data_IF_599958875061
#
_entry.id   IF_599958875061
#
_cell.length_a   1.000
_cell.length_b   1.000
_cell.length_c   1.000
_cell.angle_alpha   90.00
_cell.angle_beta   90.00
_cell.angle_gamma   90.00
#
_symmetry.space_group_name_H-M   'P 1'
#
loop_
_entity.id
_entity.type
_entity.pdbx_description
1 polymer ?
#
# COMPACT_ATOMS: atom_id res chain seq x y z
N UNK A 1 -11.42 8.39 -13.16
CA UNK A 1 -10.82 8.44 -11.98
C UNK A 1 -10.96 9.50 -11.66
N UNK A 2 -10.61 9.48 -9.51
CA UNK A 2 -11.30 10.55 -9.15
C UNK A 2 -9.51 10.43 -7.97
N UNK A 3 -8.42 11.68 -8.68
CA UNK A 3 -7.11 11.27 -7.96
C UNK A 3 -7.19 11.55 -6.58
N UNK A 4 -7.87 12.22 -5.84
CA UNK A 4 -8.30 11.68 -4.17
C UNK A 4 -9.10 10.44 -3.95
N UNK A 5 -9.36 9.51 -4.15
CA UNK A 5 -9.47 8.41 -3.80
C UNK A 5 -8.79 7.21 -5.10
N UNK A 6 -7.50 7.75 -6.24
CA UNK A 6 -7.17 6.59 -6.97
C UNK A 6 -6.03 5.62 -5.74
N UNK A 7 -6.09 4.25 -6.51
CA UNK A 7 -5.23 3.53 -5.62
C UNK A 7 -3.53 3.52 -5.75
N UNK A 8 -3.45 4.50 -6.73
CA UNK A 8 -1.66 4.98 -6.89
C UNK A 8 -1.21 5.25 -5.69
N UNK A 9 -0.20 4.21 -4.75
CA UNK A 9 -0.16 5.04 -3.13
C UNK A 9 1.15 5.91 -3.80
N UNK A 10 1.92 6.18 -4.82
CA UNK A 10 2.78 6.77 -5.22
C UNK A 10 2.46 8.46 -5.53
N UNK A 11 0.86 8.08 -6.42
CA UNK A 11 0.27 9.96 -6.70
C UNK A 11 0.18 10.22 -5.30
N UNK A 12 -0.34 9.55 -3.98
CA UNK A 12 -0.60 9.89 -2.68
C UNK A 12 0.30 10.54 -2.08
N UNK A 13 1.70 9.90 -1.98
CA UNK A 13 3.25 10.01 -1.20
C UNK A 13 3.47 11.02 -2.03
N UNK A 14 3.77 11.66 -3.20
CA UNK A 14 4.69 12.43 -3.92
C UNK A 14 3.86 13.02 -5.06
N UNK A 15 2.68 12.87 -5.75
CA UNK A 15 2.26 13.43 -6.68
C UNK A 15 2.66 13.30 -8.13
N UNK A 16 3.46 14.18 -8.81
CA UNK A 16 3.80 14.06 -10.01
C UNK A 16 5.58 14.23 -9.66
N UNK A 17 6.06 14.19 -8.19
CA UNK A 17 7.19 14.57 -7.97
C UNK A 17 8.43 13.06 -8.86
N UNK A 18 9.22 13.59 -8.50
CA UNK A 18 10.59 12.48 -9.51
C UNK A 18 10.52 11.32 -8.03
N UNK A 19 10.46 11.43 -7.08
CA UNK A 19 10.13 10.07 -6.00
C UNK A 19 8.88 9.22 -6.18
N UNK A 20 7.79 9.86 -6.91
CA UNK A 20 7.49 8.74 -7.74
C UNK A 20 7.60 7.73 -8.42
N UNK A 21 8.34 8.09 -9.40
CA UNK A 21 8.76 7.39 -10.37
C UNK A 21 10.01 5.97 -9.49
N UNK A 22 10.69 6.78 -8.52
CA UNK A 22 11.33 6.29 -7.92
C UNK A 22 10.88 5.15 -6.42
N UNK A 23 9.72 5.26 -6.60
CA UNK A 23 8.59 3.96 -5.50
C UNK A 23 8.32 3.25 -7.04
N UNK A 24 7.94 3.92 -7.54
CA UNK A 24 7.57 2.75 -8.74
C UNK A 24 8.28 1.75 -9.55
N UNK A 25 10.11 2.37 -9.33
CA UNK A 25 11.12 1.24 -9.66
C UNK A 25 11.45 0.56 -8.76
N UNK A 26 10.91 1.24 -6.93
CA UNK A 26 11.35 -0.09 -6.08
C UNK A 26 10.51 -1.04 -6.00
N UNK A 27 9.07 -0.84 -6.44
CA UNK A 27 8.26 -1.68 -6.41
C UNK A 27 8.15 -3.29 -7.58
N UNK A 28 8.46 -2.15 -8.79
CA UNK A 28 8.82 -3.15 -9.70
C UNK A 28 10.05 -4.20 -10.00
N UNK A 29 11.07 -3.46 -9.16
CA UNK A 29 12.26 -4.44 -8.69
C UNK A 29 11.69 -5.58 -7.73
N UNK A 30 10.93 -5.32 -6.74
CA UNK A 30 10.72 -6.57 -6.04
C UNK A 30 9.63 -7.35 -6.65
N UNK A 31 8.19 -6.80 -7.48
CA UNK A 31 8.05 -8.12 -8.06
C UNK A 31 8.71 -8.84 -9.07
N UNK A 32 9.84 -8.01 -9.99
CA UNK A 32 10.55 -8.60 -10.63
C UNK A 32 11.22 -9.50 -10.03
N UNK A 33 12.35 -9.16 -9.27
CA UNK A 33 12.71 -10.32 -8.42
C UNK A 33 12.63 -11.81 -8.07
N UNK A 34 11.00 -11.51 -7.36
CA UNK A 34 9.89 -12.53 -6.83
C UNK A 34 9.59 -12.96 -8.07
N UNK A 35 9.93 -12.51 -9.31
CA UNK A 35 8.88 -13.73 -10.43
C UNK A 35 7.18 -13.26 -10.22
N UNK A 36 6.93 -12.38 -9.96
CA UNK A 36 5.66 -12.29 -9.88
C UNK A 36 5.18 -10.97 -10.97
N UNK A 37 4.71 -11.28 -11.82
CA UNK A 37 3.79 -10.53 -13.21
C UNK A 37 3.15 -8.83 -12.57
N UNK A 38 3.52 -8.02 -13.79
CA UNK A 38 3.03 -7.03 -12.97
C UNK A 38 1.79 -6.99 -14.16
N UNK A 39 0.69 -6.30 -13.64
CA UNK A 39 -1.21 -6.49 -13.93
C UNK A 39 -0.83 -4.64 -15.51
N UNK A 40 -1.81 -4.27 -15.64
CA UNK A 40 -2.07 -3.59 -16.34
C UNK A 40 -2.03 -1.80 -15.64
N UNK A 41 -2.23 -2.32 -14.48
CA UNK A 41 -1.58 -1.11 -13.20
C UNK A 41 -0.07 -0.66 -13.08
N UNK A 42 -0.06 0.76 -13.00
CA UNK A 42 0.72 0.97 -12.48
C UNK A 42 1.63 0.08 -11.28
N UNK A 43 3.28 0.22 -11.07
CA UNK A 43 3.24 -0.46 -10.06
C UNK A 43 3.14 0.01 -8.64
N UNK A 44 3.14 1.09 -8.76
CA UNK A 44 2.63 2.03 -7.14
C UNK A 44 0.96 1.71 -6.77
N UNK A 45 0.52 0.87 -7.68
CA UNK A 45 -1.08 0.82 -7.98
C UNK A 45 -1.16 0.04 -6.25
N UNK A 46 -2.09 -0.17 -5.47
CA UNK A 46 -2.48 -1.01 -4.17
C UNK A 46 -2.11 -2.54 -4.33
N UNK A 47 -3.01 -2.51 -5.68
CA UNK A 47 -2.67 -4.45 -5.79
C UNK A 47 -1.25 -5.12 -6.01
N UNK A 48 -0.20 -4.52 -6.55
CA UNK A 48 0.81 -4.62 -6.74
C UNK A 48 1.97 -4.27 -5.20
N UNK A 49 1.68 -3.32 -4.21
CA UNK A 49 2.63 -2.76 -3.33
C UNK A 49 1.78 -3.77 -2.83
N UNK A 50 0.84 -4.53 -2.95
CA UNK A 50 0.22 -5.29 -1.78
C UNK A 50 0.76 -7.15 -1.67
N UNK A 51 1.10 -7.14 -2.97
CA UNK A 51 2.14 -8.19 -3.73
C UNK A 51 3.80 -8.17 -3.39
N UNK A 52 4.07 -6.51 -3.40
CA UNK A 52 5.74 -6.82 -3.15
C UNK A 52 5.89 -6.35 -1.46
N UNK A 53 4.82 -6.21 -0.60
CA UNK A 53 4.86 -6.32 0.40
C UNK A 53 5.00 -8.04 1.25
N UNK A 54 4.12 -9.11 0.27
CA UNK A 54 4.23 -10.42 0.52
C UNK A 54 5.51 -10.92 0.89
N UNK A 55 6.35 -10.31 0.03
CA UNK A 55 7.75 -11.02 -0.73
C UNK A 55 9.33 -10.28 0.43
N UNK A 56 8.67 -9.25 1.28
CA UNK A 56 9.49 -8.92 1.92
C UNK A 56 9.51 -10.03 3.53
N UNK A 57 10.88 -9.82 4.14
CA UNK A 57 11.20 -10.50 5.80
C UNK A 57 10.27 -9.60 6.43
N UNK A 58 9.58 -10.07 7.63
CA UNK A 58 8.63 -9.42 8.41
C UNK A 58 9.27 -8.09 9.05
N UNK A 59 10.39 -7.75 9.22
CA UNK A 59 11.00 -6.81 9.34
C UNK A 59 11.08 -5.41 8.24
N UNK A 60 10.91 -5.62 7.28
CA UNK A 60 11.01 -4.93 5.87
C UNK A 60 9.69 -4.65 5.67
N UNK A 61 8.80 -5.67 6.24
CA UNK A 61 6.78 -5.47 5.90
C UNK A 61 6.50 -4.31 6.75
N UNK A 62 6.88 -4.64 7.84
CA UNK A 62 7.00 -3.55 8.84
C UNK A 62 7.37 -1.93 8.33
N UNK A 63 8.70 -1.69 8.15
CA UNK A 63 9.09 -0.40 8.09
C UNK A 63 8.42 0.07 6.31
N UNK A 64 7.98 -1.14 5.45
CA UNK A 64 7.31 -0.63 4.06
C UNK A 64 6.47 -0.36 3.85
N UNK A 65 5.20 -1.06 5.23
CA UNK A 65 3.83 -0.39 5.40
C UNK A 65 4.04 0.77 6.18
N UNK A 66 4.53 1.01 7.35
CA UNK A 66 4.81 2.41 8.05
C UNK A 66 5.55 3.61 7.20
N UNK A 67 6.18 3.33 6.32
CA UNK A 67 6.97 4.51 5.33
C UNK A 67 5.50 4.87 4.36
N UNK A 68 5.40 3.83 3.73
CA UNK A 68 4.45 4.46 2.26
C UNK A 68 3.10 3.68 2.50
N UNK A 69 2.50 3.20 2.97
CA UNK A 69 1.37 2.76 2.52
C UNK A 69 0.28 2.94 3.61
N UNK A 70 1.55 2.66 4.86
CA UNK A 70 0.29 4.04 6.01
C UNK A 70 -0.31 5.32 5.98
N UNK A 71 0.85 6.09 4.96
CA UNK A 71 0.45 7.50 4.88
C UNK A 71 -0.69 7.37 3.70
N UNK A 72 -0.08 6.61 2.82
CA UNK A 72 -0.83 6.73 2.05
C UNK A 72 -2.15 6.39 1.68
N UNK A 73 -2.35 5.68 2.37
CA UNK A 73 -3.86 5.18 2.98
C UNK A 73 -4.40 6.05 3.14
N UNK A 74 -3.66 6.70 4.84
CA UNK A 74 -4.69 7.66 4.96
C UNK A 74 -5.13 9.05 4.48
N UNK A 75 -4.51 9.45 3.10
CA UNK A 75 -4.98 10.42 2.17
C UNK A 75 -6.12 9.60 1.58
N UNK A 76 -6.38 8.60 0.89
CA UNK A 76 -7.11 7.97 0.24
C UNK A 76 -8.01 7.97 0.71
N UNK A 77 -8.24 7.39 2.36
CA UNK A 77 -9.64 7.07 2.90
C UNK A 77 -10.05 8.57 3.30
N UNK A 78 -9.02 9.59 3.91
CA UNK A 78 -9.82 10.90 3.57
C UNK A 78 -9.73 11.57 2.26
N UNK A 79 -9.92 11.24 1.59
CA UNK A 79 -10.52 11.38 0.28
C UNK A 79 -11.57 11.03 -0.55
N UNK A 80 -12.31 9.74 0.78
CA UNK A 80 -13.67 9.49 0.27
C UNK A 80 -14.73 10.22 1.19
N UNK A 81 -13.78 11.23 2.10
CA UNK A 81 -14.48 11.66 3.09
C UNK A 81 -16.06 10.57 3.74
N UNK A 82 -17.11 11.62 3.62
CA UNK A 82 -18.41 11.32 4.18
C UNK A 82 -18.82 10.37 3.07
N UNK A 83 -18.42 9.94 1.96
CA UNK A 83 -19.13 9.04 0.58
C UNK A 83 -19.96 7.91 1.50
N UNK A 84 -20.82 7.23 0.74
CA UNK A 84 -21.22 5.97 0.53
C UNK A 84 -20.58 5.02 -0.15
N UNK A 85 -19.54 5.31 -1.19
CA UNK A 85 -18.94 4.95 -1.82
C UNK A 85 -18.56 3.23 -1.27
N UNK A 86 -19.30 2.08 -2.13
CA UNK A 86 -18.76 0.96 -1.49
C UNK A 86 -17.65 0.37 -1.23
N UNK A 87 -16.63 1.12 -1.89
CA UNK A 87 -15.09 0.53 -2.03
C UNK A 87 -14.62 1.28 -0.66
N UNK A 88 -15.32 2.45 -0.31
CA UNK A 88 -14.35 2.89 1.12
C UNK A 88 -14.27 1.66 2.36
N UNK A 89 -15.01 0.77 2.66
CA UNK A 89 -15.37 -0.43 3.54
C UNK A 89 -14.63 -1.04 3.33
N UNK A 90 -14.32 -1.28 1.97
CA UNK A 90 -13.01 -2.74 1.79
C UNK A 90 -11.77 -1.64 1.95
N UNK A 91 -11.22 -0.76 1.37
CA UNK A 91 -9.93 0.15 1.67
C UNK A 91 -9.65 0.11 3.28
N UNK A 92 -10.78 0.56 4.11
CA UNK A 92 -10.83 0.26 5.34
C UNK A 92 -10.19 -0.40 6.41
N UNK A 93 -10.97 -1.78 5.51
CA UNK A 93 -10.75 -3.41 6.16
C UNK A 93 -9.12 -3.77 5.79
N UNK A 94 -9.14 -3.29 4.62
CA UNK A 94 -7.25 -3.31 3.98
C UNK A 94 -6.33 -2.57 5.10
N UNK A 95 -6.49 -1.37 5.52
CA UNK A 95 -6.07 -0.52 6.48
C UNK A 95 -5.60 -1.31 7.41
N UNK A 96 -6.92 -1.33 8.03
CA UNK A 96 -7.01 -2.42 9.25
C UNK A 96 -6.10 -3.37 10.20
N UNK A 97 -5.86 -3.76 8.64
CA UNK A 97 -5.06 -5.62 8.52
C UNK A 97 -3.65 -4.89 8.53
N UNK A 98 -3.37 -4.31 7.66
CA UNK A 98 -1.90 -4.06 7.61
C UNK A 98 -1.25 -2.85 8.78
N UNK A 99 -2.19 -2.28 9.47
CA UNK A 99 -1.88 -1.33 10.83
C UNK A 99 -1.96 -2.04 12.00
N UNK A 100 -2.51 -3.40 11.97
CA UNK A 100 -2.74 -4.29 13.56
C UNK A 100 -1.59 -4.43 13.76
N UNK A 101 -1.36 -4.48 15.17
CA UNK A 101 0.35 -5.20 15.50
C UNK A 101 -0.46 -6.55 15.79
N UNK A 102 0.50 -7.49 14.86
CA UNK A 102 0.80 -8.89 15.23
C UNK A 102 0.21 -9.31 16.72
N UNK A 103 -1.12 -9.70 17.21
CA UNK A 103 -1.27 -10.05 18.29
C UNK A 103 -0.23 -10.96 19.21
N UNK A 104 0.06 -10.24 19.94
CA UNK A 104 1.38 -11.05 21.23
C UNK A 104 0.39 -12.36 21.19
N UNK A 105 2.38 -13.22 21.14
CA UNK A 105 1.40 -14.97 21.13
C UNK A 105 2.44 -14.54 22.43
N UNK A 106 1.77 -14.60 23.48
CA UNK A 106 1.68 -14.87 24.86
C UNK A 106 1.95 -15.79 25.13
N UNK A 107 2.99 -16.79 24.58
CA UNK A 107 3.13 -17.50 25.28
C UNK A 107 3.63 -18.02 26.88
N UNK A 108 3.08 -18.01 27.19
CA UNK A 108 3.05 -18.07 29.09
C UNK A 108 3.32 -19.83 29.05
N UNK A 109 4.82 -19.71 29.03
CA UNK A 109 5.29 -20.82 29.72
C UNK A 109 4.75 -21.21 31.53
#
# INVERSE_FOLDING_TARGET
MNPATCLDLGWHLYGEAYERGAFMVKVRELLRDNKIEESSELPDHLSHVLSAIEVLDEADQKVFIEKYVQPAMKKILKGFGESDNPYKQAIQFINRILTKPALDNGGNA
#
